data_IF_127023860271
#
_entry.id   IF_127023860271
#
_cell.length_a   1.000
_cell.length_b   1.000
_cell.length_c   1.000
_cell.angle_alpha   90.00
_cell.angle_beta   90.00
_cell.angle_gamma   90.00
#
_symmetry.space_group_name_H-M   'P 1'
#
loop_
_entity.id
_entity.type
_entity.pdbx_description
1 polymer ?
#
# COMPACT_ATOMS: atom_id res chain seq x y z
N UNK A 1 10.06 4.42 -37.10
CA UNK A 1 9.97 3.58 -35.76
C UNK A 1 8.82 3.85 -35.21
N UNK A 2 7.87 2.86 -35.70
CA UNK A 2 6.56 2.71 -35.22
C UNK A 2 6.61 2.06 -33.60
N UNK A 3 5.88 2.87 -33.36
CA UNK A 3 5.30 2.80 -31.65
C UNK A 3 4.56 1.42 -31.95
N UNK A 4 4.74 0.49 -31.06
CA UNK A 4 4.20 -1.12 -31.03
C UNK A 4 3.15 -0.75 -29.74
N UNK A 5 1.85 -0.40 -30.83
CA UNK A 5 1.07 -0.18 -30.55
C UNK A 5 0.07 -0.52 -29.53
N UNK A 6 0.24 -2.21 -29.58
CA UNK A 6 -0.50 -3.22 -27.88
C UNK A 6 0.08 -2.69 -26.98
N UNK A 7 2.06 -2.55 -27.61
CA UNK A 7 2.22 -2.09 -26.02
C UNK A 7 2.29 -0.70 -25.17
N UNK A 8 2.08 0.48 -25.86
CA UNK A 8 1.38 1.54 -25.76
C UNK A 8 -0.21 0.89 -24.96
N UNK A 9 -0.89 0.44 -25.41
CA UNK A 9 -2.35 0.39 -25.33
C UNK A 9 -2.23 -0.33 -24.48
N UNK A 10 -1.86 -1.54 -23.88
CA UNK A 10 -1.28 -2.64 -22.98
C UNK A 10 -0.69 -1.12 -22.05
N UNK A 11 0.26 -0.22 -22.03
CA UNK A 11 0.36 0.50 -20.86
C UNK A 11 -0.52 1.13 -20.26
N UNK A 12 -1.39 1.92 -21.09
CA UNK A 12 -2.61 2.91 -20.74
C UNK A 12 -3.46 2.10 -19.82
N UNK A 13 -4.08 0.93 -20.48
CA UNK A 13 -4.44 -0.15 -19.69
C UNK A 13 -4.18 -0.12 -18.14
N UNK A 14 -3.06 -0.50 -18.64
CA UNK A 14 -2.19 -0.92 -16.76
C UNK A 14 -2.01 -0.01 -15.65
N UNK A 15 -2.18 1.47 -16.75
CA UNK A 15 -1.80 2.44 -15.19
C UNK A 15 -3.03 3.06 -15.38
N UNK A 16 -4.26 3.55 -16.18
CA UNK A 16 -5.13 4.00 -15.93
C UNK A 16 -6.55 3.30 -15.47
N UNK A 17 -6.15 2.68 -14.23
CA UNK A 17 -6.76 1.70 -13.58
C UNK A 17 -7.38 2.57 -12.18
N UNK A 18 -8.14 1.79 -11.36
CA UNK A 18 -8.65 2.62 -10.19
C UNK A 18 -9.58 3.90 -10.49
N UNK A 19 -10.27 4.70 -9.65
CA UNK A 19 -11.60 5.87 -9.34
C UNK A 19 -10.97 6.42 -8.67
N UNK A 20 -9.79 7.10 -8.80
CA UNK A 20 -9.27 8.14 -8.73
C UNK A 20 -9.53 9.20 -9.77
N UNK A 21 -9.59 10.34 -9.16
CA UNK A 21 -9.90 11.43 -10.16
C UNK A 21 -8.40 11.95 -11.20
N UNK A 22 -7.54 11.41 -11.13
CA UNK A 22 -5.88 11.24 -11.87
C UNK A 22 -6.46 10.47 -12.63
N UNK A 23 -6.77 9.19 -12.67
CA UNK A 23 -7.50 8.63 -13.03
C UNK A 23 -8.52 8.21 -14.53
N UNK A 24 -9.76 9.34 -13.58
CA UNK A 24 -10.62 9.84 -14.39
C UNK A 24 -10.01 10.68 -15.66
N UNK A 25 -8.89 11.50 -15.13
CA UNK A 25 -8.45 12.69 -15.86
C UNK A 25 -8.10 12.42 -17.32
N UNK A 26 -7.16 11.15 -16.73
CA UNK A 26 -6.21 10.14 -17.80
C UNK A 26 -7.35 9.77 -19.01
N UNK A 27 -8.18 9.15 -18.53
CA UNK A 27 -9.53 8.13 -19.37
C UNK A 27 -9.78 9.31 -20.55
N UNK A 28 -10.23 10.43 -20.05
CA UNK A 28 -11.10 11.62 -20.51
C UNK A 28 -10.39 12.05 -21.47
N UNK A 29 -8.83 12.38 -20.75
CA UNK A 29 -8.08 13.12 -21.77
C UNK A 29 -7.62 12.16 -23.28
N UNK A 30 -7.62 10.87 -22.47
CA UNK A 30 -7.11 9.88 -23.89
C UNK A 30 -7.83 9.78 -24.72
N UNK A 31 -9.70 9.44 -24.24
CA UNK A 31 -10.57 9.53 -24.98
C UNK A 31 -10.67 10.53 -25.94
N UNK A 32 -10.92 11.86 -25.41
CA UNK A 32 -11.13 13.39 -26.41
C UNK A 32 -9.72 13.34 -27.05
N UNK A 33 -8.39 12.82 -26.83
CA UNK A 33 -7.43 13.12 -27.81
C UNK A 33 -7.95 12.28 -28.98
N UNK A 34 -8.22 10.87 -28.94
CA UNK A 34 -8.81 9.71 -30.24
C UNK A 34 -9.82 10.67 -30.92
N UNK A 35 -10.71 11.31 -30.32
CA UNK A 35 -12.08 11.20 -30.65
C UNK A 35 -11.80 12.59 -32.03
N UNK A 36 -11.05 13.65 -30.99
CA UNK A 36 -10.97 14.55 -32.34
C UNK A 36 -9.70 14.33 -33.24
N UNK A 37 -8.81 13.64 -32.73
CA UNK A 37 -8.06 13.33 -33.79
C UNK A 37 -8.48 12.62 -35.12
N UNK A 38 -9.43 11.88 -34.56
CA UNK A 38 -10.54 10.96 -35.35
C UNK A 38 -11.60 12.06 -36.70
N UNK A 39 -12.03 12.93 -36.27
CA UNK A 39 -12.98 13.55 -36.38
C UNK A 39 -11.76 14.45 -37.25
N UNK A 40 -10.68 15.29 -37.07
CA UNK A 40 -10.00 16.26 -37.74
C UNK A 40 -9.76 15.11 -39.08
N UNK A 41 -9.47 13.88 -38.95
CA UNK A 41 -9.04 13.71 -39.79
C UNK A 41 -9.60 13.10 -41.44
N UNK A 42 -11.21 12.62 -40.43
CA UNK A 42 -12.64 12.61 -41.56
C UNK A 42 -12.95 13.96 -41.79
N UNK A 43 -12.63 15.17 -41.47
CA UNK A 43 -12.97 16.30 -41.80
C UNK A 43 -12.12 16.62 -42.72
N UNK A 44 -10.71 16.62 -42.74
CA UNK A 44 -10.05 16.58 -44.06
C UNK A 44 -10.14 15.22 -45.23
N UNK A 45 -10.33 14.11 -44.93
CA UNK A 45 -10.47 13.35 -46.37
C UNK A 45 -11.95 13.60 -46.61
N UNK A 46 -12.79 13.80 -45.93
CA UNK A 46 -14.29 13.41 -46.85
C UNK A 46 -14.77 15.01 -46.73
N UNK A 47 -14.37 16.64 -46.03
CA UNK A 47 -14.90 17.43 -46.14
C UNK A 47 -14.22 18.30 -47.13
N UNK A 48 -12.88 18.04 -47.18
CA UNK A 48 -12.31 19.00 -47.46
C UNK A 48 -11.70 19.85 -46.87
N UNK A 49 -11.79 20.13 -45.58
CA UNK A 49 -11.54 20.81 -44.61
C UNK A 49 -10.66 20.86 -43.71
N UNK A 50 -9.97 21.50 -43.26
CA UNK A 50 -8.39 21.38 -42.32
C UNK A 50 -8.91 22.83 -40.91
N UNK A 51 -8.92 21.99 -39.91
CA UNK A 51 -8.60 23.16 -38.96
C UNK A 51 -7.12 22.97 -38.52
N UNK A 52 -6.31 24.14 -37.86
CA UNK A 52 -4.81 24.20 -37.49
C UNK A 52 -4.93 23.36 -36.18
N UNK A 53 -3.90 22.57 -35.97
CA UNK A 53 -3.58 21.46 -35.08
C UNK A 53 -3.88 22.71 -33.61
N UNK A 54 -3.94 23.51 -33.20
CA UNK A 54 -3.82 24.96 -31.60
C UNK A 54 -5.58 24.30 -31.86
N UNK A 55 -6.32 24.82 -32.79
CA UNK A 55 -8.26 24.29 -32.65
C UNK A 55 -8.55 23.32 -31.89
N UNK A 56 -7.22 21.95 -32.92
CA UNK A 56 -7.72 20.59 -32.16
C UNK A 56 -7.89 20.70 -30.75
N UNK A 57 -6.47 21.04 -30.64
CA UNK A 57 -5.88 20.74 -28.95
C UNK A 57 -6.96 21.32 -28.10
N UNK A 58 -6.77 22.79 -28.35
CA UNK A 58 -8.61 23.12 -27.65
C UNK A 58 -9.48 22.72 -27.82
N UNK A 59 -10.04 22.01 -28.55
CA UNK A 59 -11.53 21.40 -28.34
C UNK A 59 -11.40 20.02 -27.81
N UNK A 60 -10.00 19.21 -27.80
CA UNK A 60 -9.56 18.04 -26.75
C UNK A 60 -9.65 19.01 -25.15
N UNK A 61 -8.63 19.70 -25.22
CA UNK A 61 -9.06 20.54 -23.51
C UNK A 61 -10.50 21.12 -22.97
N UNK A 62 -10.76 21.53 -24.10
CA UNK A 62 -12.23 22.23 -23.68
C UNK A 62 -13.43 21.17 -23.50
N UNK A 63 -12.96 20.04 -24.34
CA UNK A 63 -14.05 18.75 -23.81
C UNK A 63 -13.59 18.18 -22.63
N UNK A 64 -12.58 17.76 -22.13
CA UNK A 64 -12.21 17.21 -21.10
C UNK A 64 -12.37 18.02 -19.71
N UNK A 65 -12.03 19.63 -19.88
CA UNK A 65 -12.53 20.28 -18.63
C UNK A 65 -13.99 20.64 -18.39
N UNK A 66 -15.00 20.68 -19.89
CA UNK A 66 -16.26 20.40 -19.30
C UNK A 66 -16.87 19.26 -19.02
N UNK A 67 -16.50 18.25 -19.07
CA UNK A 67 -16.84 16.74 -19.09
C UNK A 67 -16.48 16.42 -16.66
N UNK A 68 -15.34 17.21 -16.91
CA UNK A 68 -14.86 17.30 -15.36
C UNK A 68 -15.72 18.45 -14.45
N UNK A 69 -15.97 19.66 -15.25
CA UNK A 69 -16.21 20.26 -14.34
C UNK A 69 -18.22 20.05 -13.85
N UNK A 70 -18.53 19.07 -14.64
CA UNK A 70 -19.90 18.42 -14.54
C UNK A 70 -19.60 17.39 -13.51
N UNK A 71 -18.74 17.33 -12.33
CA UNK A 71 -18.34 16.75 -11.68
C UNK A 71 -18.34 17.18 -10.24
N UNK A 72 -19.15 17.01 -8.92
CA UNK A 72 -18.40 16.72 -7.63
C UNK A 72 -16.94 16.49 -8.03
N UNK A 73 -15.99 16.96 -7.23
CA UNK A 73 -14.28 16.56 -7.32
C UNK A 73 -14.26 16.68 -6.08
N UNK A 74 -13.88 15.52 -5.32
CA UNK A 74 -13.19 15.43 -4.00
C UNK A 74 -11.96 14.91 -3.85
N UNK A 75 -11.20 15.43 -3.21
CA UNK A 75 -9.63 14.99 -4.04
C UNK A 75 -8.60 15.25 -2.21
N UNK A 76 -7.70 14.62 -2.19
CA UNK A 76 -6.71 14.76 -1.10
C UNK A 76 -6.11 16.22 -1.43
N UNK A 77 -5.98 16.99 -0.61
CA UNK A 77 -5.15 18.16 -0.60
C UNK A 77 -3.68 17.57 -1.00
N UNK A 78 -2.75 17.69 -1.87
CA UNK A 78 -1.43 17.71 -1.88
C UNK A 78 -1.31 18.96 -3.31
N UNK A 79 0.28 19.25 -3.15
CA UNK A 79 0.85 19.81 -3.87
C UNK A 79 0.16 19.56 -5.70
N UNK A 80 0.86 18.22 -5.55
CA UNK A 80 0.63 17.70 -7.07
C UNK A 80 -1.06 18.06 -7.40
N UNK A 81 -2.07 17.55 -6.49
CA UNK A 81 -3.58 17.57 -6.84
C UNK A 81 -3.83 18.95 -7.51
N UNK A 82 -3.15 20.03 -6.43
CA UNK A 82 -3.48 21.47 -7.20
C UNK A 82 -3.19 21.76 -8.46
N UNK A 83 -1.90 21.59 -8.71
CA UNK A 83 -1.10 21.83 -9.79
C UNK A 83 -1.93 21.29 -10.79
N UNK A 84 -1.97 20.27 -10.90
CA UNK A 84 -3.14 19.40 -12.09
C UNK A 84 -4.28 20.26 -11.87
N UNK A 85 -5.38 20.25 -11.31
CA UNK A 85 -6.60 21.23 -11.29
C UNK A 85 -6.14 22.88 -11.93
N UNK A 86 -5.36 23.15 -11.55
CA UNK A 86 -4.51 24.80 -11.82
C UNK A 86 -4.68 24.43 -13.25
N UNK A 87 -4.01 23.59 -14.33
CA UNK A 87 -2.59 23.25 -15.23
C UNK A 87 -4.51 22.80 -15.92
N UNK A 88 -5.16 22.08 -15.44
CA UNK A 88 -6.42 21.96 -16.55
C UNK A 88 -7.73 22.81 -16.36
N UNK A 89 -7.22 24.38 -15.52
CA UNK A 89 -8.95 24.95 -15.15
C UNK A 89 -10.21 24.25 -14.96
N UNK A 90 -9.71 23.58 -13.60
CA UNK A 90 -10.91 22.69 -13.47
C UNK A 90 -11.47 23.31 -11.72
N UNK A 91 -12.35 23.23 -11.50
CA UNK A 91 -12.36 23.92 -10.02
C UNK A 91 -12.69 22.45 -8.97
N UNK A 92 -12.15 22.03 -8.02
CA UNK A 92 -12.27 20.98 -7.12
C UNK A 92 -11.94 21.34 -5.39
N UNK A 93 -12.84 20.33 -4.55
CA UNK A 93 -12.53 20.62 -3.13
C UNK A 93 -11.46 20.11 -2.41
N UNK A 94 -10.66 20.40 -2.26
CA UNK A 94 -9.87 19.91 -1.55
C UNK A 94 -10.08 19.18 -0.40
N UNK A 95 -9.81 17.88 0.19
CA UNK A 95 -10.08 16.98 1.71
C UNK A 95 -8.98 17.29 1.98
N UNK A 96 -8.64 17.69 3.32
CA UNK A 96 -7.29 17.77 4.30
C UNK A 96 -7.66 16.09 5.09
N UNK A 97 -7.15 15.14 4.84
CA UNK A 97 -6.84 13.66 5.26
C UNK A 97 -6.69 14.69 6.47
N UNK A 98 -7.67 13.96 7.75
CA UNK A 98 -7.33 14.07 8.91
C UNK A 98 -6.24 13.15 9.46
N UNK A 99 -5.30 13.84 10.43
CA UNK A 99 -4.00 12.69 10.64
C UNK A 99 -4.69 12.04 11.69
N UNK A 100 -4.98 10.56 11.76
CA UNK A 100 -5.37 9.77 12.96
C UNK A 100 -4.09 9.79 13.53
N UNK A 101 -4.11 10.30 14.80
CA UNK A 101 -3.16 9.91 15.97
C UNK A 101 -3.67 8.44 16.74
N UNK A 102 -2.31 8.00 16.24
CA UNK A 102 -2.37 6.78 17.07
C UNK A 102 -1.17 6.69 17.89
N UNK A 103 -1.66 6.30 19.03
CA UNK A 103 -0.72 6.42 19.54
C UNK A 103 -0.61 4.70 20.40
N UNK A 104 0.88 4.84 20.26
CA UNK A 104 1.46 3.25 20.47
C UNK A 104 1.14 3.45 22.16
N UNK A 105 0.76 1.99 22.71
CA UNK A 105 0.21 1.45 23.98
C UNK A 105 1.04 1.26 24.68
N UNK A 106 2.09 1.40 25.90
CA UNK A 106 3.29 0.63 26.12
C UNK A 106 2.70 -0.18 27.04
N UNK A 107 3.76 -1.33 27.00
CA UNK A 107 3.33 -2.56 27.95
C UNK A 107 2.94 -2.14 29.43
N UNK A 108 2.27 -2.87 30.56
CA UNK A 108 2.00 -2.40 31.50
C UNK A 108 3.31 -2.91 32.29
N UNK A 109 3.41 -2.11 33.56
CA UNK A 109 4.38 -2.07 34.57
C UNK A 109 5.15 -3.65 34.97
N UNK A 110 6.27 -3.83 35.16
CA UNK A 110 6.51 -5.08 35.51
C UNK A 110 6.73 -5.89 34.23
N UNK A 111 6.35 -5.58 32.85
CA UNK A 111 6.28 -6.85 31.59
C UNK A 111 6.92 -5.73 30.43
N UNK A 112 7.38 -6.65 29.46
CA UNK A 112 7.97 -6.19 28.26
C UNK A 112 7.02 -6.61 27.24
N UNK A 113 7.67 -5.57 26.33
CA UNK A 113 6.77 -5.94 24.91
C UNK A 113 7.64 -6.26 23.72
N UNK A 114 7.10 -7.33 23.04
CA UNK A 114 8.34 -8.02 21.61
C UNK A 114 7.29 -7.36 20.52
N UNK A 115 7.63 -5.93 20.01
CA UNK A 115 7.12 -6.05 18.77
C UNK A 115 7.79 -6.45 18.14
N UNK A 116 6.86 -7.37 16.63
CA UNK A 116 7.69 -8.13 15.76
C UNK A 116 7.85 -7.44 14.59
N UNK A 117 8.41 -7.95 13.37
CA UNK A 117 7.95 -7.67 11.97
C UNK A 117 8.16 -8.61 10.91
N UNK A 118 7.59 -9.17 10.01
CA UNK A 118 8.00 -9.84 9.12
C UNK A 118 8.38 -9.33 7.37
N UNK A 119 9.00 -9.22 6.75
CA UNK A 119 8.95 -8.86 5.87
C UNK A 119 9.40 -9.99 4.14
N UNK A 120 8.68 -9.53 3.30
CA UNK A 120 8.57 -10.79 2.00
C UNK A 120 8.90 -10.11 0.90
N UNK A 121 9.97 -10.61 -0.21
CA UNK A 121 10.47 -10.14 -1.57
C UNK A 121 10.42 -11.17 -2.45
N UNK A 122 10.65 -10.75 -3.53
CA UNK A 122 10.43 -12.46 -4.78
C UNK A 122 11.36 -12.89 -4.63
N UNK A 123 12.70 -12.25 -4.04
CA UNK A 123 14.59 -12.39 -3.97
C UNK A 123 15.17 -12.91 -2.56
N UNK A 124 13.86 -11.88 -1.73
CA UNK A 124 14.55 -11.96 -0.30
C UNK A 124 13.50 -11.82 0.66
N UNK A 125 13.55 -12.51 2.20
CA UNK A 125 13.14 -12.45 3.32
C UNK A 125 13.29 -12.07 4.67
N UNK A 126 13.16 -11.62 5.53
CA UNK A 126 13.59 -11.27 6.88
C UNK A 126 12.76 -11.17 8.16
N UNK A 127 13.08 -11.09 9.25
CA UNK A 127 12.01 -10.87 10.42
C UNK A 127 12.53 -9.70 11.14
N UNK A 128 12.11 -9.50 12.08
CA UNK A 128 12.89 -8.94 13.10
C UNK A 128 12.09 -8.67 13.96
N UNK A 129 12.16 -8.47 15.45
CA UNK A 129 11.74 -8.39 16.83
C UNK A 129 12.51 -7.08 17.69
N UNK A 130 11.91 -6.40 18.45
CA UNK A 130 12.05 -4.86 19.31
C UNK A 130 11.20 -5.61 20.63
N UNK A 131 12.58 -5.74 21.34
CA UNK A 131 12.35 -5.94 23.20
C UNK A 131 11.86 -4.72 23.93
N UNK A 132 11.39 -3.63 24.61
CA UNK A 132 10.93 -2.63 24.70
C UNK A 132 9.87 -2.90 26.33
N UNK A 133 11.07 -1.84 27.16
CA UNK A 133 10.30 -1.92 28.66
C UNK A 133 9.35 -1.51 29.22
N UNK A 134 8.90 -1.38 30.15
CA UNK A 134 7.16 -0.20 30.70
C UNK A 134 7.56 1.15 30.65
N UNK A 135 8.21 1.68 30.30
CA UNK A 135 8.76 2.97 29.75
C UNK A 135 8.61 3.13 28.51
N UNK A 136 8.56 2.08 27.44
CA UNK A 136 8.92 1.87 26.08
C UNK A 136 9.83 2.27 26.03
N UNK A 137 11.21 2.13 26.26
CA UNK A 137 12.33 2.29 25.71
C UNK A 137 13.35 0.81 25.17
N UNK A 138 13.59 1.22 24.12
CA UNK A 138 14.17 -0.58 23.42
C UNK A 138 15.06 -0.72 24.29
N UNK A 139 15.20 -2.04 25.04
CA UNK A 139 16.25 -2.60 25.39
C UNK A 139 17.02 -3.78 24.95
N UNK A 140 16.54 -4.54 23.85
CA UNK A 140 17.05 -5.19 23.31
C UNK A 140 16.22 -5.25 21.80
N UNK A 141 17.09 -5.72 20.63
CA UNK A 141 16.34 -6.33 19.45
C UNK A 141 17.11 -7.47 18.38
N UNK A 142 16.60 -8.09 17.52
CA UNK A 142 16.45 -10.19 16.99
C UNK A 142 16.31 -9.31 15.88
N UNK A 143 17.26 -9.69 14.45
CA UNK A 143 16.59 -9.40 13.42
C UNK A 143 17.85 -10.70 12.95
N UNK A 144 16.88 -11.33 11.68
CA UNK A 144 17.31 -12.85 10.37
C UNK A 144 16.79 -12.42 9.33
N UNK A 145 17.42 -13.26 8.04
CA UNK A 145 17.23 -13.09 6.80
C UNK A 145 17.17 -14.60 6.46
N UNK A 146 16.08 -14.56 5.97
CA UNK A 146 15.48 -16.71 5.13
C UNK A 146 15.56 -16.31 3.62
N UNK A 147 15.75 -17.64 3.49
CA UNK A 147 15.05 -18.01 1.98
C UNK A 147 13.20 -17.26 2.04
N UNK A 148 12.70 -17.00 0.75
CA UNK A 148 11.44 -17.01 0.93
C UNK A 148 10.48 -17.53 0.75
N UNK A 149 9.43 -17.74 1.74
CA UNK A 149 8.77 -18.62 1.86
C UNK A 149 7.07 -18.41 1.79
N UNK A 150 6.69 -18.06 2.60
CA UNK A 150 5.35 -16.65 2.88
C UNK A 150 5.20 -15.57 4.10
N UNK A 151 4.77 -14.58 3.88
CA UNK A 151 4.76 -13.04 4.85
C UNK A 151 4.64 -14.13 6.09
N UNK A 152 3.39 -14.69 6.17
CA UNK A 152 3.14 -15.41 7.19
C UNK A 152 4.12 -16.52 8.31
N UNK A 153 4.70 -17.10 7.80
CA UNK A 153 5.79 -17.47 8.01
C UNK A 153 6.92 -16.61 8.75
N UNK A 154 7.37 -15.34 7.80
CA UNK A 154 8.86 -14.58 8.30
C UNK A 154 8.28 -14.06 9.61
N UNK A 155 6.23 -13.46 9.59
CA UNK A 155 5.89 -12.98 10.67
C UNK A 155 6.13 -13.58 11.95
N UNK A 156 6.03 -14.97 11.99
CA UNK A 156 6.33 -16.06 13.26
C UNK A 156 7.27 -15.93 13.45
N UNK A 157 8.22 -15.83 12.29
CA UNK A 157 10.01 -15.91 12.33
C UNK A 157 9.99 -14.91 13.59
N UNK A 158 9.80 -13.62 13.19
CA UNK A 158 9.46 -11.97 14.16
C UNK A 158 8.99 -12.77 15.49
N UNK A 159 8.44 -13.57 16.08
CA UNK A 159 7.77 -14.08 17.17
C UNK A 159 8.69 -14.98 18.03
N UNK A 160 9.36 -15.85 17.16
CA UNK A 160 10.09 -16.83 17.48
C UNK A 160 11.58 -15.87 18.09
N UNK A 161 12.10 -15.03 16.93
CA UNK A 161 13.44 -14.43 17.78
C UNK A 161 12.96 -13.68 18.79
N UNK A 162 11.83 -12.97 19.13
CA UNK A 162 11.78 -12.13 20.18
C UNK A 162 11.55 -13.10 21.38
N UNK A 163 10.58 -14.24 21.22
CA UNK A 163 10.40 -14.81 22.39
C UNK A 163 12.03 -15.26 23.20
N UNK A 164 12.75 -16.16 22.13
CA UNK A 164 13.70 -16.01 22.29
C UNK A 164 15.06 -15.29 22.93
N UNK A 165 14.88 -14.32 22.27
CA UNK A 165 15.68 -12.90 22.97
C UNK A 165 15.35 -13.20 24.23
N UNK A 166 13.92 -12.79 24.30
CA UNK A 166 13.42 -12.57 25.84
C UNK A 166 13.95 -13.69 26.82
N UNK A 167 13.70 -14.57 26.45
CA UNK A 167 14.58 -15.79 27.41
C UNK A 167 16.07 -15.85 27.60
N UNK A 168 16.78 -15.25 26.70
CA UNK A 168 17.93 -15.06 27.14
C UNK A 168 18.49 -13.90 27.81
N UNK A 169 17.71 -12.72 28.01
CA UNK A 169 17.28 -12.01 28.88
C UNK A 169 16.71 -12.22 30.46
N UNK A 170 16.38 -13.07 30.59
CA UNK A 170 15.59 -13.86 31.63
C UNK A 170 14.02 -12.76 31.78
N UNK A 171 13.91 -12.52 31.00
CA UNK A 171 12.49 -11.69 30.79
C UNK A 171 11.25 -12.39 31.16
N UNK A 172 10.44 -12.83 32.10
CA UNK A 172 9.33 -13.55 32.49
C UNK A 172 8.48 -12.91 31.83
N UNK A 173 7.42 -11.55 31.88
CA UNK A 173 6.36 -11.53 31.85
C UNK A 173 6.71 -10.23 30.52
N UNK A 174 6.08 -10.93 29.12
CA UNK A 174 5.86 -10.29 27.78
C UNK A 174 4.51 -10.16 27.47
N UNK A 175 4.41 -9.39 26.61
CA UNK A 175 3.53 -8.55 25.76
C UNK A 175 3.61 -8.86 24.19
N UNK A 176 3.44 -9.23 23.44
CA UNK A 176 3.34 -9.78 22.02
C UNK A 176 2.70 -9.05 21.31
N UNK A 177 3.13 -7.88 20.20
CA UNK A 177 2.61 -6.92 19.64
C UNK A 177 3.02 -7.16 18.31
N UNK A 178 2.31 -7.02 17.46
CA UNK A 178 2.23 -7.58 15.69
C UNK A 178 0.77 -6.74 15.13
N UNK A 179 1.39 -5.83 14.16
CA UNK A 179 0.61 -5.48 12.45
C UNK A 179 -0.28 -6.57 11.97
N UNK A 180 0.27 -7.85 11.95
CA UNK A 180 -0.38 -9.27 11.01
C UNK A 180 -1.60 -9.54 11.56
N UNK A 181 -2.64 -9.28 11.26
CA UNK A 181 -4.18 -9.88 11.55
C UNK A 181 -3.82 -11.11 11.30
N UNK A 182 -3.46 -11.59 10.28
CA UNK A 182 -3.12 -13.17 10.11
C UNK A 182 -2.71 -14.17 11.46
N UNK A 183 -1.94 -13.25 12.10
CA UNK A 183 -1.04 -13.85 13.22
C UNK A 183 -1.61 -13.44 14.18
N UNK A 184 -2.57 -12.69 14.27
CA UNK A 184 -3.42 -12.50 15.54
C UNK A 184 -4.48 -13.79 15.11
N UNK A 185 -5.06 -13.53 14.63
CA UNK A 185 -6.42 -14.60 14.22
C UNK A 185 -5.85 -16.20 14.15
N UNK A 186 -4.52 -16.72 14.20
CA UNK A 186 -3.72 -18.07 14.35
C UNK A 186 -4.10 -18.18 15.52
N UNK A 187 -3.64 -16.99 17.11
CA UNK A 187 -3.54 -16.91 17.87
C UNK A 187 -4.90 -16.94 18.59
N UNK A 188 -6.02 -16.30 18.24
CA UNK A 188 -6.94 -16.65 18.56
C UNK A 188 -8.04 -18.04 18.95
N UNK A 189 -7.77 -18.54 17.18
CA UNK A 189 -8.40 -19.31 17.14
C UNK A 189 -7.78 -21.07 17.09
N UNK A 190 -6.73 -20.88 18.17
CA UNK A 190 -6.48 -22.21 18.82
C UNK A 190 -5.96 -23.65 17.44
N UNK A 191 -5.59 -22.94 16.46
CA UNK A 191 -4.71 -23.92 15.29
C UNK A 191 -5.63 -24.27 14.21
N UNK A 192 -6.86 -23.68 14.38
CA UNK A 192 -7.38 -24.23 13.05
C UNK A 192 -7.14 -23.44 11.67
N UNK A 193 -6.42 -22.24 11.93
CA UNK A 193 -5.95 -21.78 10.54
C UNK A 193 -4.13 -21.68 9.87
N UNK A 194 -3.23 -22.16 10.47
CA UNK A 194 -2.44 -22.08 10.74
C UNK A 194 -1.97 -23.05 9.12
N UNK A 195 -1.05 -22.49 8.29
CA UNK A 195 -0.70 -22.61 6.59
C UNK A 195 0.21 -23.55 7.08
N UNK A 196 -0.03 -24.89 6.16
CA UNK A 196 0.91 -25.97 6.64
C UNK A 196 2.21 -25.90 6.70
N UNK A 197 2.78 -24.81 6.21
CA UNK A 197 4.21 -24.20 5.96
C UNK A 197 4.66 -23.48 7.65
N UNK A 198 3.62 -23.11 8.02
CA UNK A 198 4.34 -22.45 9.40
C UNK A 198 3.84 -23.54 10.79
N UNK A 199 3.10 -24.81 10.31
CA UNK A 199 3.21 -25.28 11.39
C UNK A 199 4.57 -26.00 12.40
N UNK A 200 5.81 -26.04 11.51
CA UNK A 200 6.93 -26.06 12.63
C UNK A 200 6.97 -25.05 13.10
N UNK A 201 7.38 -24.05 12.71
CA UNK A 201 7.67 -22.68 13.75
C UNK A 201 6.48 -22.66 14.40
N UNK A 202 5.19 -22.62 14.18
CA UNK A 202 4.09 -22.17 15.04
C UNK A 202 4.07 -23.40 16.66
N UNK A 203 4.34 -24.50 16.25
CA UNK A 203 5.12 -25.60 17.29
C UNK A 203 6.19 -24.89 17.89
N UNK A 204 7.05 -24.62 17.59
CA UNK A 204 8.10 -23.68 18.39
C UNK A 204 7.66 -23.07 19.45
N UNK A 205 7.49 -21.40 17.97
CA UNK A 205 6.42 -20.53 19.30
C UNK A 205 5.90 -21.01 20.57
N UNK A 206 4.41 -21.98 20.25
CA UNK A 206 3.80 -22.36 21.56
C UNK A 206 4.74 -23.25 22.66
N UNK A 207 6.03 -23.99 22.35
CA UNK A 207 6.59 -24.13 23.34
C UNK A 207 7.62 -23.02 23.93
N UNK A 208 7.55 -22.23 23.30
CA UNK A 208 9.18 -21.22 23.71
C UNK A 208 7.79 -20.06 24.65
N UNK A 209 6.31 -20.19 24.15
CA UNK A 209 5.13 -19.32 24.90
C UNK A 209 5.32 -19.82 26.34
N UNK A 210 5.08 -21.80 26.64
CA UNK A 210 4.68 -22.10 27.91
C UNK A 210 6.16 -21.78 29.27
N UNK A 211 7.25 -20.89 27.96
CA UNK A 211 8.41 -20.59 29.27
C UNK A 211 8.13 -19.74 30.06
N UNK A 212 7.17 -18.61 29.59
CA UNK A 212 6.83 -17.02 30.46
C UNK A 212 5.77 -17.91 31.23
N UNK A 213 5.64 -16.74 32.17
CA UNK A 213 4.63 -16.29 33.01
C UNK A 213 3.45 -16.16 32.27
N UNK A 214 1.98 -16.29 32.79
CA UNK A 214 1.45 -16.13 32.74
C UNK A 214 1.30 -14.40 33.26
N UNK A 215 0.32 -13.58 32.84
CA UNK A 215 0.00 -12.15 33.17
C UNK A 215 -1.10 -12.22 33.79
#
# INVERSE_FOLDING_TARGET
MLLDWDREISWCAAHFNGDSFETCLKKLAFNAFFYHIWAERNRRVFNSKSLASELVLRMIITDVRMKLSAQVIKTPDSDRSRQLFHKWGIHATFTLECPIFCTWKKPPEGTVMINMDGSLSDTSAGYGAIIRNSNGDAITAAAGSTTPISITVHELQGIEAGLTLALRHNLNYVCVGTDSKVVVSIFERNNNNVPWRAISIWRKIKRLSQRFASL
#
